data_IF_321392783681
#
_entry.id   IF_321392783681
#
_cell.length_a   1.000
_cell.length_b   1.000
_cell.length_c   1.000
_cell.angle_alpha   90.00
_cell.angle_beta   90.00
_cell.angle_gamma   90.00
#
_symmetry.space_group_name_H-M   'P 1'
#
loop_
_entity.id
_entity.type
_entity.pdbx_description
1 polymer ?
#
# COMPACT_ATOMS: atom_id res chain seq x y z
N UNK A 1 21.47 11.29 8.58
CA UNK A 1 20.08 12.28 8.78
C UNK A 1 19.53 12.79 8.08
N UNK A 2 19.49 12.83 6.54
CA UNK A 2 18.67 13.51 6.02
C UNK A 2 16.95 12.98 5.83
N UNK A 3 17.20 11.36 5.74
CA UNK A 3 15.75 10.84 5.69
C UNK A 3 14.89 10.77 7.05
N UNK A 4 15.16 11.04 8.52
CA UNK A 4 14.47 11.23 9.56
C UNK A 4 14.20 12.49 9.34
N UNK A 5 14.47 13.79 8.60
CA UNK A 5 14.10 15.19 8.78
C UNK A 5 12.68 14.93 8.04
N UNK A 6 12.78 14.22 6.83
CA UNK A 6 11.43 14.45 5.92
C UNK A 6 10.76 13.50 6.34
N UNK A 7 10.95 12.42 6.87
CA UNK A 7 9.57 11.55 7.40
C UNK A 7 9.02 12.27 8.73
N UNK A 8 9.75 13.06 9.22
CA UNK A 8 9.20 13.83 10.84
C UNK A 8 8.72 15.08 10.20
N UNK A 9 8.85 15.74 9.23
CA UNK A 9 8.40 16.74 8.34
C UNK A 9 7.13 16.19 8.05
N UNK A 10 7.06 14.73 6.94
CA UNK A 10 5.88 14.30 6.68
C UNK A 10 4.68 14.02 8.21
N UNK A 11 5.22 13.66 8.71
CA UNK A 11 4.29 13.10 9.73
C UNK A 11 3.61 14.59 10.54
N UNK A 12 4.39 15.37 10.86
CA UNK A 12 4.06 16.44 11.47
C UNK A 12 3.69 18.05 10.96
N UNK A 13 3.66 18.17 9.29
CA UNK A 13 2.59 18.70 8.53
C UNK A 13 1.82 17.96 7.67
N UNK A 14 2.13 16.79 7.92
CA UNK A 14 0.46 16.17 7.29
C UNK A 14 -0.69 16.38 7.95
N UNK A 15 -1.40 17.00 7.90
CA UNK A 15 -2.78 17.42 7.89
C UNK A 15 -3.19 17.05 6.03
N UNK A 16 -4.26 15.74 6.52
CA UNK A 16 -5.12 15.27 5.51
C UNK A 16 -4.86 15.48 4.05
N UNK A 17 -5.35 17.29 4.09
CA UNK A 17 -5.16 18.55 2.90
C UNK A 17 -3.89 18.75 2.55
N UNK A 18 -3.11 18.39 2.68
CA UNK A 18 -1.53 18.81 2.57
C UNK A 18 -1.47 17.95 1.00
N UNK A 19 -1.56 16.83 0.97
CA UNK A 19 -1.50 15.88 -0.46
C UNK A 19 -2.53 16.19 -1.35
N UNK A 20 -3.64 16.76 -1.08
CA UNK A 20 -4.51 17.40 -1.78
C UNK A 20 -4.12 18.51 -2.85
N UNK A 21 -3.22 19.37 -2.66
CA UNK A 21 -2.98 20.32 -2.98
C UNK A 21 -3.41 21.78 -2.54
N UNK A 22 -3.81 21.61 -1.18
CA UNK A 22 -4.47 22.98 -0.25
C UNK A 22 -3.58 23.49 0.18
N UNK A 23 -2.95 24.44 -0.21
CA UNK A 23 -1.76 25.10 0.65
C UNK A 23 -0.68 24.33 1.08
N UNK A 24 -0.54 23.04 -0.10
CA UNK A 24 0.95 22.91 0.60
C UNK A 24 2.02 23.24 -1.14
N UNK A 25 1.94 23.80 -2.29
CA UNK A 25 2.75 24.84 -3.06
C UNK A 25 3.80 25.75 -2.98
N UNK A 26 4.77 25.40 -3.03
CA UNK A 26 5.33 26.95 -2.82
C UNK A 26 4.40 28.30 -3.51
N UNK A 27 4.80 29.60 -2.79
CA UNK A 27 3.91 30.60 -3.40
C UNK A 27 4.68 30.97 -4.37
N UNK A 28 5.98 30.83 -4.62
CA UNK A 28 7.10 31.08 -6.15
C UNK A 28 6.82 30.63 -6.97
N UNK A 29 5.36 29.39 -6.88
CA UNK A 29 5.61 28.60 -8.30
C UNK A 29 5.20 29.52 -9.35
N UNK A 30 6.11 29.44 -10.45
CA UNK A 30 5.95 30.00 -11.72
C UNK A 30 5.15 29.27 -12.62
N UNK A 31 4.54 28.43 -12.44
CA UNK A 31 3.65 27.66 -13.38
C UNK A 31 2.25 28.12 -12.93
N UNK A 32 1.12 27.51 -13.91
CA UNK A 32 0.38 27.57 -13.82
C UNK A 32 -0.36 26.66 -13.92
N UNK A 33 -1.67 26.06 -12.74
CA UNK A 33 -1.76 25.28 -12.41
C UNK A 33 -3.37 24.40 -13.09
N UNK A 34 -3.34 23.34 -13.73
CA UNK A 34 -4.51 22.75 -14.10
C UNK A 34 -5.07 21.75 -13.21
N UNK A 35 -6.06 22.22 -12.70
CA UNK A 35 -6.81 21.21 -11.87
C UNK A 35 -7.91 20.91 -12.42
N UNK A 36 -8.57 19.94 -13.19
CA UNK A 36 -9.79 19.76 -13.83
C UNK A 36 -10.59 19.19 -12.99
N UNK A 37 -10.23 18.11 -12.08
CA UNK A 37 -10.77 17.33 -11.40
C UNK A 37 -11.23 18.19 -9.87
N UNK A 38 -10.38 19.34 -9.33
CA UNK A 38 -10.64 20.04 -8.36
C UNK A 38 -11.85 19.76 -7.39
N UNK A 39 -13.19 20.11 -8.21
CA UNK A 39 -14.26 20.30 -7.86
C UNK A 39 -15.00 18.88 -7.51
N UNK A 40 -14.36 17.52 -7.83
CA UNK A 40 -14.77 16.43 -8.24
C UNK A 40 -14.77 15.40 -6.52
N UNK A 41 -15.58 14.85 -6.19
CA UNK A 41 -15.21 13.66 -5.08
C UNK A 41 -14.68 12.25 -5.88
N UNK A 42 -14.28 11.66 -5.19
CA UNK A 42 -13.52 10.10 -5.36
C UNK A 42 -14.46 9.15 -6.17
N UNK A 43 -15.55 8.97 -6.33
CA UNK A 43 -16.14 8.45 -6.37
C UNK A 43 -16.53 9.11 -7.88
N UNK A 44 -16.83 10.43 -8.02
CA UNK A 44 -16.98 11.17 -9.24
C UNK A 44 -15.87 11.42 -9.92
N UNK A 45 -14.87 11.42 -10.23
CA UNK A 45 -13.65 10.99 -10.60
C UNK A 45 -13.59 9.69 -11.12
N UNK A 46 -13.54 8.89 -10.44
CA UNK A 46 -14.12 7.52 -10.47
C UNK A 46 -14.84 7.25 -12.15
N UNK A 47 -16.10 7.78 -11.82
CA UNK A 47 -17.10 7.83 -12.86
C UNK A 47 -16.86 8.71 -14.11
N UNK A 48 -15.82 9.68 -14.34
CA UNK A 48 -15.17 10.19 -15.35
C UNK A 48 -14.39 9.61 -15.92
N UNK A 49 -13.40 8.88 -15.07
CA UNK A 49 -12.78 7.90 -15.63
C UNK A 49 -13.42 6.68 -16.25
N UNK A 50 -13.96 6.05 -15.99
CA UNK A 50 -14.84 4.81 -16.66
C UNK A 50 -15.84 6.09 -18.14
N UNK A 51 -16.04 6.90 -18.11
CA UNK A 51 -16.93 7.30 -19.25
C UNK A 51 -15.36 7.59 -20.45
N UNK A 52 -14.13 7.99 -20.13
CA UNK A 52 -13.16 8.14 -20.89
C UNK A 52 -12.37 6.62 -20.64
N UNK A 53 -13.49 5.65 -20.32
CA UNK A 53 -12.76 4.27 -21.51
C UNK A 53 -11.49 3.57 -20.27
N UNK A 54 -11.22 4.39 -19.63
CA UNK A 54 -10.15 3.82 -18.41
C UNK A 54 -10.90 2.48 -18.21
N UNK A 55 -9.52 1.41 -18.48
CA UNK A 55 -9.90 0.44 -17.40
C UNK A 55 -10.12 0.11 -16.31
N UNK A 56 -11.53 -1.10 -15.77
CA UNK A 56 -11.86 -0.58 -14.58
C UNK A 56 -10.80 -1.25 -13.28
N UNK A 57 -9.64 -1.69 -13.75
CA UNK A 57 -8.54 -2.07 -12.95
C UNK A 57 -7.84 -1.08 -12.21
N UNK A 58 -7.72 -0.27 -13.40
CA UNK A 58 -7.25 1.98 -12.89
C UNK A 58 -8.16 2.03 -12.25
N UNK A 59 -9.69 2.38 -12.18
CA UNK A 59 -10.53 2.99 -12.14
C UNK A 59 -10.36 2.58 -10.82
N UNK A 60 -10.73 0.89 -10.24
CA UNK A 60 -10.59 0.52 -9.14
C UNK A 60 -9.39 0.24 -8.38
N UNK A 61 -8.43 0.79 -8.83
CA UNK A 61 -7.28 0.38 -8.26
C UNK A 61 -7.70 0.91 -6.71
N UNK A 62 -6.56 0.05 -5.37
CA UNK A 62 -6.28 0.62 -4.09
C UNK A 62 -6.15 1.80 -4.16
N UNK A 63 -6.44 2.55 -3.17
CA UNK A 63 -5.66 3.93 -2.96
C UNK A 63 -4.39 3.32 -2.11
N UNK A 64 -3.11 4.10 -2.62
CA UNK A 64 -1.49 3.39 -2.22
C UNK A 64 -1.07 5.18 -2.14
N UNK A 65 0.14 5.23 -1.07
CA UNK A 65 0.85 6.24 -0.51
C UNK A 65 1.71 6.19 -1.82
N UNK A 66 1.83 7.47 -2.26
CA UNK A 66 2.55 8.16 -3.51
C UNK A 66 3.68 7.42 -3.35
N UNK A 67 4.78 7.20 -2.06
CA UNK A 67 6.52 6.84 -2.27
C UNK A 67 6.39 5.23 -2.65
N UNK A 68 4.91 4.66 -2.58
CA UNK A 68 4.85 3.02 -2.91
C UNK A 68 5.40 2.36 -1.93
N UNK A 69 5.97 0.91 -2.54
CA UNK A 69 6.64 0.01 -1.52
C UNK A 69 7.83 0.93 -0.94
N UNK A 70 8.82 1.74 -0.78
CA UNK A 70 9.48 1.95 -0.27
C UNK A 70 8.94 2.48 1.18
N UNK A 71 7.45 2.85 1.30
CA UNK A 71 7.29 3.32 3.12
C UNK A 71 6.79 2.05 3.43
N UNK A 72 6.44 1.07 2.86
CA UNK A 72 6.26 -0.06 3.54
C UNK A 72 7.36 -1.23 4.00
N UNK A 73 8.70 -0.40 3.54
CA UNK A 73 9.60 -1.35 4.39
C UNK A 73 10.18 -0.31 5.78
N UNK A 74 9.70 -0.89 6.41
CA UNK A 74 10.15 -0.19 7.89
C UNK A 74 11.76 -0.15 7.76
N UNK A 75 12.55 0.62 7.87
CA UNK A 75 13.68 0.91 8.19
C UNK A 75 14.66 1.49 6.64
N UNK A 76 15.59 0.97 6.69
CA UNK A 76 16.83 0.92 5.57
C UNK A 76 16.04 0.31 4.53
N UNK A 77 15.92 0.82 3.15
CA UNK A 77 15.06 -0.22 2.12
C UNK A 77 17.22 -0.09 1.24
N UNK A 78 16.37 -1.36 0.99
CA UNK A 78 17.45 -2.25 0.24
C UNK A 78 16.91 -2.89 -1.01
N UNK A 79 17.59 -3.28 -1.75
CA UNK A 79 17.43 -3.87 -2.80
C UNK A 79 16.81 -5.56 -2.69
N UNK A 80 17.83 -6.01 -1.79
CA UNK A 80 17.16 -7.36 -1.02
C UNK A 80 15.43 -7.13 -0.42
N UNK A 81 15.30 -6.21 0.60
CA UNK A 81 13.91 -6.03 0.95
C UNK A 81 12.62 -5.42 -0.11
N UNK A 82 13.27 -4.86 -0.84
CA UNK A 82 12.25 -4.48 -1.72
C UNK A 82 11.86 -5.29 -2.78
N UNK A 83 12.78 -6.43 -2.94
CA UNK A 83 12.79 -7.64 -3.76
C UNK A 83 11.51 -8.59 -2.68
N UNK A 84 11.85 -9.03 -1.73
CA UNK A 84 11.30 -9.41 -0.69
C UNK A 84 9.71 -9.25 -0.54
N UNK A 85 9.68 -7.72 -0.36
CA UNK A 85 8.20 -7.16 -0.23
C UNK A 85 7.82 -7.38 -1.37
N UNK A 86 8.27 -6.82 -2.53
CA UNK A 86 7.39 -6.85 -3.85
C UNK A 86 7.25 -8.64 -4.24
N UNK A 87 7.62 -9.65 -3.96
CA UNK A 87 7.49 -10.77 -3.78
C UNK A 87 6.11 -11.50 -3.14
N UNK A 88 6.61 -10.62 -1.97
CA UNK A 88 5.34 -10.79 -1.04
C UNK A 88 3.96 -10.48 -1.61
N UNK A 89 3.65 -8.56 -1.86
CA UNK A 89 2.76 -8.12 -2.09
C UNK A 89 2.16 -8.29 -3.47
N UNK A 90 3.04 -9.31 -4.28
CA UNK A 90 2.03 -9.75 -5.28
C UNK A 90 1.23 -11.42 -4.92
N UNK A 91 1.94 -11.85 -3.98
CA UNK A 91 1.10 -12.88 -3.46
C UNK A 91 -0.08 -12.11 -3.05
N UNK A 92 -0.27 -11.56 -2.09
CA UNK A 92 -1.05 -10.74 -1.36
C UNK A 92 -2.16 -10.40 -2.44
N UNK A 93 -2.01 -9.78 -3.17
CA UNK A 93 -2.73 -9.65 -4.33
C UNK A 93 -3.51 -10.26 -5.50
N UNK A 94 -2.79 -11.47 -5.80
CA UNK A 94 -3.04 -12.10 -6.57
C UNK A 94 -4.35 -13.43 -5.94
N UNK A 95 -3.95 -13.69 -4.53
CA UNK A 95 -4.90 -14.44 -3.45
C UNK A 95 -6.10 -13.72 -3.21
N UNK A 96 -5.73 -12.36 -2.97
CA UNK A 96 -7.08 -11.49 -3.01
C UNK A 96 -8.37 -11.45 -3.66
N UNK A 97 -7.21 -11.40 -5.43
CA UNK A 97 -7.94 -11.17 -6.35
C UNK A 97 -8.49 -12.22 -6.62
N UNK A 98 -7.99 -13.57 -6.62
CA UNK A 98 -8.58 -15.07 -7.02
C UNK A 98 -9.79 -15.42 -5.80
N UNK A 99 -9.69 -14.76 -4.60
CA UNK A 99 -10.69 -15.01 -3.43
C UNK A 99 -12.17 -14.10 -4.24
N UNK A 100 -11.82 -13.47 -4.81
CA UNK A 100 -12.87 -12.13 -5.75
C UNK A 100 -12.99 -10.82 -4.63
N UNK A 101 -12.54 -10.68 -3.33
CA UNK A 101 -12.45 -10.13 -2.52
C UNK A 101 -11.70 -8.67 -3.22
N UNK A 102 -11.06 -8.43 -4.10
CA UNK A 102 -10.40 -6.93 -4.34
C UNK A 102 -11.27 -5.91 -4.40
N UNK A 103 -12.06 -5.97 -4.65
CA UNK A 103 -13.40 -4.62 -4.92
C UNK A 103 -14.15 -4.25 -3.82
N UNK A 104 -14.18 -5.77 -2.29
CA UNK A 104 -14.51 -5.50 -1.05
C UNK A 104 -13.45 -4.72 0.03
N UNK A 105 -12.54 -4.88 -0.49
CA UNK A 105 -11.57 -4.58 0.38
C UNK A 105 -11.42 -3.06 0.19
N UNK A 106 -10.82 -1.91 0.73
CA UNK A 106 -10.41 -0.36 0.57
C UNK A 106 -9.33 -0.77 0.05
N UNK A 107 -8.54 -1.56 0.92
CA UNK A 107 -6.58 -1.16 0.31
C UNK A 107 -6.37 -2.48 1.22
N UNK A 108 -5.54 -3.50 0.80
CA UNK A 108 -4.98 -4.67 0.83
C UNK A 108 -3.10 -4.38 0.53
N UNK A 109 -2.26 -4.70 1.26
CA UNK A 109 -0.89 -4.64 1.00
C UNK A 109 -0.14 -5.65 2.08
N UNK A 110 1.28 -5.60 1.65
CA UNK A 110 2.26 -6.21 2.81
C UNK A 110 3.24 -5.37 2.81
N UNK A 111 3.55 -5.33 4.43
CA UNK A 111 4.42 -4.32 4.74
C UNK A 111 5.65 -5.09 5.47
N UNK A 112 6.85 -4.85 5.03
CA UNK A 112 8.22 -5.76 5.78
C UNK A 112 8.18 -4.89 7.05
N UNK A 113 8.98 -5.46 7.89
CA UNK A 113 9.58 -5.16 9.40
C UNK A 113 11.28 -5.35 9.65
N UNK A 114 11.52 -4.40 9.99
CA UNK A 114 13.20 -4.03 10.12
C UNK A 114 13.49 -5.21 10.94
N UNK A 115 13.05 -6.20 11.56
CA UNK A 115 13.34 -7.44 12.31
C UNK A 115 13.75 -8.53 11.84
N UNK A 116 14.73 -9.42 12.08
CA UNK A 116 14.73 -10.79 11.73
C UNK A 116 13.86 -11.64 12.76
N UNK A 117 12.75 -12.37 12.18
CA UNK A 117 12.55 -13.57 13.05
C UNK A 117 13.07 -14.97 12.97
N UNK A 118 12.99 -15.88 13.92
CA UNK A 118 13.59 -17.43 13.64
C UNK A 118 12.20 -18.39 12.96
N UNK A 119 12.63 -18.73 12.33
CA UNK A 119 11.86 -19.96 11.27
C UNK A 119 12.23 -21.26 11.40
N UNK A 120 11.68 -22.17 11.26
CA UNK A 120 12.38 -23.50 11.24
C UNK A 120 11.95 -23.78 9.96
N UNK A 121 12.78 -24.67 9.12
CA UNK A 121 12.43 -25.08 7.77
C UNK A 121 13.00 -26.53 7.68
N UNK A 122 12.21 -27.78 7.66
CA UNK A 122 12.89 -28.97 8.07
C UNK A 122 13.99 -28.96 9.26
N UNK A 123 15.68 -29.32 8.80
CA UNK A 123 16.41 -29.18 10.09
C UNK A 123 17.15 -27.99 10.27
N UNK A 124 16.73 -26.83 9.48
CA UNK A 124 17.58 -25.84 9.69
C UNK A 124 17.09 -24.91 10.29
N UNK A 125 17.09 -23.78 11.27
CA UNK A 125 17.06 -22.44 11.10
C UNK A 125 16.72 -21.46 9.99
N UNK A 126 15.98 -20.77 9.97
CA UNK A 126 15.84 -19.72 8.96
C UNK A 126 15.99 -18.58 9.56
N UNK A 127 16.43 -17.54 9.37
CA UNK A 127 16.03 -16.05 9.57
C UNK A 127 15.44 -15.42 8.18
N UNK A 128 14.32 -14.60 8.76
CA UNK A 128 13.63 -14.27 7.86
C UNK A 128 12.70 -12.94 8.12
N UNK A 129 12.60 -11.68 7.62
CA UNK A 129 11.76 -10.89 7.52
C UNK A 129 10.58 -10.92 7.67
N UNK A 130 10.08 -10.64 9.36
CA UNK A 130 8.45 -11.45 9.18
C UNK A 130 7.35 -10.32 8.28
N UNK A 131 6.73 -10.27 7.20
CA UNK A 131 5.54 -9.63 6.72
C UNK A 131 4.23 -9.46 7.67
N UNK A 132 3.66 -8.03 7.13
CA UNK A 132 2.69 -7.84 7.48
C UNK A 132 2.09 -7.88 6.80
N UNK A 133 0.29 -8.40 7.20
CA UNK A 133 -0.43 -8.46 5.82
C UNK A 133 -1.41 -7.32 6.42
N UNK A 134 -1.64 -5.99 6.03
CA UNK A 134 -2.34 -5.08 6.36
C UNK A 134 -3.88 -5.39 5.22
N UNK A 135 -4.99 -5.28 5.66
CA UNK A 135 -5.82 -4.99 5.39
C UNK A 135 -6.97 -4.71 5.92
N UNK A 136 -7.63 -3.22 4.93
CA UNK A 136 -8.69 -2.30 5.61
C UNK A 136 -9.91 -2.06 4.73
N UNK A 137 -10.62 -1.67 5.37
CA UNK A 137 -12.35 -1.23 4.73
C UNK A 137 -12.04 -0.08 4.60
N UNK A 138 -12.96 0.95 4.49
CA UNK A 138 -13.50 1.87 4.65
C UNK A 138 -14.65 2.39 3.58
N UNK A 139 -15.61 2.93 4.20
CA UNK A 139 -16.64 3.68 3.39
C UNK A 139 -16.14 4.84 2.58
N UNK A 140 -16.00 5.95 3.83
CA UNK A 140 -15.92 7.35 3.73
C UNK A 140 -14.31 7.75 3.22
N UNK A 141 -13.05 6.67 3.28
CA UNK A 141 -11.79 6.98 3.23
C UNK A 141 -11.15 7.41 4.58
N UNK A 142 -11.78 7.93 5.14
CA UNK A 142 -11.61 8.94 6.79
C UNK A 142 -11.63 7.84 7.86
N UNK A 143 -12.41 7.05 7.92
CA UNK A 143 -12.48 5.57 8.84
C UNK A 143 -12.30 4.55 8.53
N UNK A 144 -11.59 3.68 8.63
CA UNK A 144 -10.77 2.18 8.50
C UNK A 144 -11.13 1.70 9.86
N UNK A 145 -11.52 0.23 9.56
CA UNK A 145 -11.34 -0.90 10.09
C UNK A 145 -10.38 -1.88 9.28
N UNK A 146 -9.99 -2.60 10.25
CA UNK A 146 -9.59 -4.10 9.82
C UNK A 146 -10.65 -5.06 8.74
N UNK A 147 -9.92 -5.58 7.41
CA UNK A 147 -10.86 -6.01 6.91
C UNK A 147 -10.56 -7.37 7.21
N UNK A 148 -11.57 -8.58 7.74
CA UNK A 148 -11.90 -9.92 8.13
C UNK A 148 -11.97 -10.54 6.91
N UNK A 149 -10.36 -11.20 6.89
CA UNK A 149 -10.84 -12.09 5.48
C UNK A 149 -10.70 -13.19 6.21
N UNK A 150 -11.59 -14.41 4.96
CA UNK A 150 -11.50 -15.51 5.61
C UNK A 150 -10.05 -16.38 5.95
N UNK A 151 -10.11 -16.98 6.63
CA UNK A 151 -9.30 -17.84 7.46
C UNK A 151 -8.41 -19.08 5.96
N UNK A 152 -9.04 -19.78 5.88
CA UNK A 152 -8.61 -20.13 4.54
C UNK A 152 -7.58 -19.00 3.70
N UNK A 153 -8.11 -18.15 3.04
CA UNK A 153 -7.04 -17.51 2.51
C UNK A 153 -6.37 -16.66 3.23
N UNK A 154 -6.32 -16.52 4.50
CA UNK A 154 -4.85 -16.18 4.98
C UNK A 154 -4.19 -17.18 5.44
N UNK A 155 -4.70 -18.47 5.33
CA UNK A 155 -3.09 -19.08 5.51
C UNK A 155 -2.87 -19.70 4.17
N UNK A 156 -3.54 -19.39 3.00
CA UNK A 156 -3.15 -19.39 1.96
C UNK A 156 -2.19 -18.61 1.17
N UNK A 157 -2.50 -17.30 1.14
CA UNK A 157 -1.18 -16.33 2.06
C UNK A 157 -0.13 -16.72 2.64
N UNK A 158 -0.13 -17.07 3.53
CA UNK A 158 1.15 -17.05 4.93
C UNK A 158 1.79 -18.25 3.94
N UNK A 159 0.96 -19.07 3.80
CA UNK A 159 1.39 -20.48 3.13
C UNK A 159 2.66 -20.32 2.11
N UNK A 160 1.88 -19.34 0.95
CA UNK A 160 2.67 -19.19 -0.51
C UNK A 160 4.15 -18.46 -0.04
N UNK A 161 3.78 -17.32 1.14
CA UNK A 161 4.45 -16.48 1.38
C UNK A 161 5.90 -16.79 1.81
N UNK A 162 5.83 -17.76 2.72
CA UNK A 162 6.83 -18.79 3.76
C UNK A 162 7.26 -19.78 2.63
N UNK A 163 6.79 -20.28 1.54
CA UNK A 163 7.53 -21.15 0.61
C UNK A 163 8.10 -20.40 -0.64
N UNK A 164 7.30 -19.54 -1.28
CA UNK A 164 7.84 -18.84 -2.32
C UNK A 164 8.72 -17.67 -2.49
N UNK A 165 8.53 -16.77 -1.22
CA UNK A 165 9.35 -15.59 -1.33
C UNK A 165 11.00 -15.82 -0.33
N UNK A 166 11.71 -15.30 -1.35
CA UNK A 166 13.06 -15.34 -0.76
C UNK A 166 13.16 -14.15 0.65
N UNK A 167 13.99 -14.19 1.50
CA UNK A 167 14.41 -13.18 2.40
C UNK A 167 14.24 -13.18 3.55
#
# INVERSE_FOLDING_TARGET
HLPTRRQRQMCIRDRIKSHHNVGGLPKDLQFKLVEPLRKLFKDEVRKVGRSLGLPEEIVRRHPFPGPGLAIRILGEVTDEKLDCLRDADLIVRQEIKEAGLYHDIWQAFAVLLPVRSVGVMGDKRTYAWPIVLRCVSSEDGMTADWSRLPYDLMETISNRIVNEVKG
#
